data_IF_994176671508
#
_entry.id   IF_994176671508
#
_cell.length_a   1.000
_cell.length_b   1.000
_cell.length_c   1.000
_cell.angle_alpha   90.00
_cell.angle_beta   90.00
_cell.angle_gamma   90.00
#
_symmetry.space_group_name_H-M   'P 1'
#
loop_
_entity.id
_entity.type
_entity.pdbx_description
1 polymer ?
#
# COMPACT_ATOMS: atom_id res chain seq x y z
N UNK A 1 -5.53 -2.56 -10.23
CA UNK A 1 -5.72 -3.40 -9.53
C UNK A 1 -7.17 -4.52 -9.02
N UNK A 2 -7.99 -4.15 -9.05
CA UNK A 2 -9.64 -4.54 -8.44
C UNK A 2 -10.11 -5.07 -9.35
N UNK A 3 -10.32 -3.98 -10.93
CA UNK A 3 -11.02 -4.02 -11.77
C UNK A 3 -10.32 -3.85 -13.31
N UNK A 4 -10.91 -3.98 -14.41
CA UNK A 4 -10.14 -4.00 -15.49
C UNK A 4 -11.20 -3.28 -16.58
N UNK A 5 -10.95 -2.63 -17.26
CA UNK A 5 -11.90 -1.76 -17.94
C UNK A 5 -11.25 -2.06 -19.77
N UNK A 6 -12.42 -2.01 -20.55
CA UNK A 6 -11.72 -2.83 -21.91
C UNK A 6 -12.95 -1.67 -22.33
N UNK A 7 -12.05 -1.04 -23.90
CA UNK A 7 -13.20 0.13 -24.83
C UNK A 7 -13.36 -0.87 -25.97
N UNK A 8 -14.52 -1.07 -26.24
CA UNK A 8 -15.37 -2.23 -27.05
C UNK A 8 -15.23 -1.42 -28.34
N UNK A 9 -14.94 -1.16 -29.77
CA UNK A 9 -15.21 -1.23 -30.96
C UNK A 9 -16.10 0.07 -31.07
N UNK A 10 -17.23 -0.45 -30.43
CA UNK A 10 -18.82 0.03 -30.32
C UNK A 10 -18.80 1.95 -29.66
N UNK A 11 -17.42 1.96 -28.97
CA UNK A 11 -17.45 2.72 -28.19
C UNK A 11 -17.60 2.69 -26.98
N UNK A 12 -18.14 1.70 -26.23
CA UNK A 12 -18.93 1.54 -24.88
C UNK A 12 -17.93 1.18 -24.07
N UNK A 13 -17.37 1.94 -22.87
CA UNK A 13 -16.42 1.34 -21.69
C UNK A 13 -16.81 0.45 -20.83
N UNK A 14 -16.49 -0.95 -20.86
CA UNK A 14 -16.83 -1.51 -19.94
C UNK A 14 -15.85 -2.10 -18.55
N UNK A 15 -16.13 -1.43 -17.77
CA UNK A 15 -15.42 -2.12 -16.09
C UNK A 15 -15.72 -2.98 -15.76
N UNK A 16 -15.71 -4.48 -15.46
CA UNK A 16 -15.33 -5.44 -15.09
C UNK A 16 -14.81 -5.77 -13.82
N UNK A 17 -15.42 -5.71 -12.56
CA UNK A 17 -14.67 -6.42 -11.40
C UNK A 17 -14.26 -7.88 -11.49
N UNK A 18 -12.87 -7.95 -11.39
CA UNK A 18 -12.11 -9.04 -11.23
C UNK A 18 -12.87 -10.42 -10.31
N UNK A 19 -14.38 -11.08 -10.69
CA UNK A 19 -15.04 -11.81 -9.88
C UNK A 19 -14.04 -12.66 -9.28
N UNK A 20 -13.55 -13.42 -9.37
CA UNK A 20 -12.55 -14.45 -8.69
C UNK A 20 -11.40 -14.57 -8.62
N UNK A 21 -10.70 -14.85 -7.43
CA UNK A 21 -9.05 -14.80 -7.26
C UNK A 21 -8.82 -15.51 -8.15
N UNK A 22 -9.42 -16.78 -8.02
CA UNK A 22 -8.78 -18.10 -8.79
C UNK A 22 -8.17 -18.12 -10.47
N UNK A 23 -8.52 -16.98 -11.25
CA UNK A 23 -8.72 -16.14 -12.58
C UNK A 23 -7.47 -15.54 -12.94
N UNK A 24 -6.74 -15.05 -11.42
CA UNK A 24 -6.16 -13.52 -11.70
C UNK A 24 -4.45 -14.59 -11.73
N UNK A 25 -3.71 -13.21 -12.73
CA UNK A 25 -2.43 -13.86 -12.39
C UNK A 25 -1.82 -13.93 -11.40
N UNK A 26 -0.69 -14.40 -11.00
CA UNK A 26 0.20 -14.62 -9.47
C UNK A 26 0.96 -13.77 -8.94
N UNK A 27 1.17 -13.52 -9.95
CA UNK A 27 1.97 -11.30 -10.02
C UNK A 27 0.61 -10.36 -9.65
N UNK A 28 -0.36 -10.30 -9.94
CA UNK A 28 -1.13 -9.60 -9.66
C UNK A 28 -2.10 -9.51 -8.23
N UNK A 29 -2.35 -10.79 -7.56
CA UNK A 29 -2.51 -11.36 -6.26
C UNK A 29 -1.42 -10.89 -5.65
N UNK A 30 -0.32 -11.18 -5.41
CA UNK A 30 0.84 -10.79 -5.14
C UNK A 30 0.87 -8.87 -4.47
N UNK A 31 0.96 -8.35 -5.55
CA UNK A 31 0.91 -6.89 -5.68
C UNK A 31 -0.56 -6.43 -4.79
N UNK A 32 -1.88 -7.27 -4.85
CA UNK A 32 -2.57 -6.89 -4.39
C UNK A 32 -2.48 -7.29 -2.56
N UNK A 33 -1.76 -7.94 -2.20
CA UNK A 33 -1.58 -8.66 -0.63
C UNK A 33 -0.65 -7.47 -0.08
N UNK A 34 0.52 -7.22 -1.12
CA UNK A 34 1.56 -6.21 -0.37
C UNK A 34 1.23 -4.92 -0.31
N UNK A 35 -0.02 -4.52 -1.15
CA UNK A 35 -0.77 -3.15 -1.29
C UNK A 35 -1.31 -2.96 0.07
N UNK A 36 -2.48 -4.28 0.72
CA UNK A 36 -3.13 -4.16 1.85
C UNK A 36 -2.01 -4.24 3.09
N UNK A 37 -1.15 -4.97 2.94
CA UNK A 37 -0.65 -5.21 3.97
C UNK A 37 0.51 -3.62 4.21
N UNK A 38 0.69 -2.69 3.32
CA UNK A 38 1.35 -1.93 3.32
C UNK A 38 0.18 -0.62 4.12
N UNK A 39 -0.88 -0.99 3.43
CA UNK A 39 -1.64 -0.02 3.71
C UNK A 39 -2.14 -0.27 5.34
N UNK A 40 -1.83 -1.29 5.85
CA UNK A 40 -1.99 -1.47 7.62
C UNK A 40 -0.99 -1.08 8.48
N UNK A 41 0.00 -1.54 7.64
CA UNK A 41 1.19 -0.82 8.37
C UNK A 41 1.31 0.83 8.15
N UNK A 42 0.81 0.89 7.06
CA UNK A 42 0.93 2.98 7.39
C UNK A 42 -0.35 3.21 7.98
N UNK A 43 -1.32 2.72 8.20
CA UNK A 43 -2.04 3.30 9.51
C UNK A 43 -1.47 2.80 11.09
N UNK A 44 -1.10 1.57 11.13
CA UNK A 44 -0.09 1.48 12.33
C UNK A 44 0.81 2.81 12.67
N UNK A 45 1.67 3.56 11.39
CA UNK A 45 2.40 4.52 11.83
C UNK A 45 1.40 5.41 11.97
N UNK A 46 0.55 5.89 11.35
CA UNK A 46 -0.51 6.75 11.68
C UNK A 46 -0.79 6.87 13.36
N UNK A 47 -1.09 6.05 13.48
CA UNK A 47 -1.76 6.23 15.23
C UNK A 47 -0.22 6.13 16.29
N UNK A 48 1.03 5.62 15.68
CA UNK A 48 2.04 6.06 16.48
C UNK A 48 2.51 7.16 16.36
N UNK A 49 2.18 8.03 15.22
CA UNK A 49 2.77 9.53 14.99
C UNK A 49 1.77 10.19 15.71
N UNK A 50 0.47 10.05 15.83
CA UNK A 50 -0.32 10.48 16.70
C UNK A 50 -0.54 10.21 17.87
N UNK A 51 0.44 9.10 18.48
CA UNK A 51 1.20 8.87 19.88
C UNK A 51 1.54 9.36 20.47
N UNK A 52 2.78 9.62 19.68
CA UNK A 52 4.34 10.32 19.71
C UNK A 52 4.06 11.75 19.66
N UNK A 53 2.96 12.46 18.94
CA UNK A 53 2.99 13.61 18.69
C UNK A 53 2.83 14.75 20.01
N UNK A 54 3.28 15.76 20.47
CA UNK A 54 3.13 16.89 21.38
C UNK A 54 1.59 17.27 22.09
N UNK A 55 0.51 16.85 21.22
CA UNK A 55 -1.01 16.91 21.93
C UNK A 55 -1.29 16.14 22.30
N UNK A 56 -0.54 14.55 22.05
CA UNK A 56 -1.52 13.80 22.80
C UNK A 56 -0.92 13.09 24.24
N UNK A 57 -1.44 13.14 25.26
CA UNK A 57 -0.86 12.48 26.52
C UNK A 57 -0.83 11.40 26.61
N UNK A 58 -0.57 10.35 25.67
CA UNK A 58 -0.44 9.33 26.03
C UNK A 58 0.85 8.63 26.61
N UNK A 59 1.44 9.00 26.41
CA UNK A 59 3.07 8.94 26.99
C UNK A 59 3.61 10.10 27.79
N UNK A 60 3.48 10.20 28.96
CA UNK A 60 3.90 11.29 29.67
C UNK A 60 5.45 11.60 29.63
N UNK A 61 6.57 10.91 29.49
CA UNK A 61 7.92 11.38 29.50
C UNK A 61 8.05 11.48 27.76
N UNK A 62 9.14 12.53 28.26
CA UNK A 62 9.07 13.54 26.65
C UNK A 62 10.48 12.62 25.72
N UNK A 63 11.42 11.38 26.55
CA UNK A 63 12.29 10.71 25.72
C UNK A 63 11.33 9.67 25.31
N UNK A 64 10.26 8.41 25.86
CA UNK A 64 9.52 7.84 25.14
C UNK A 64 8.66 8.47 23.95
N UNK A 65 8.18 9.81 24.01
CA UNK A 65 7.96 10.27 23.01
C UNK A 65 8.56 10.51 21.82
N UNK A 66 9.77 10.67 21.75
CA UNK A 66 10.83 10.87 20.77
C UNK A 66 10.81 10.10 20.27
N UNK A 67 10.88 8.91 21.00
CA UNK A 67 11.41 7.15 20.15
C UNK A 67 10.35 6.89 19.43
N UNK A 68 9.01 6.81 20.42
CA UNK A 68 7.65 6.69 19.18
C UNK A 68 7.45 7.34 17.97
N UNK A 69 7.89 8.45 18.29
CA UNK A 69 8.61 9.30 16.94
C UNK A 69 8.98 8.97 15.77
N UNK A 70 9.80 8.47 16.29
CA UNK A 70 11.20 8.11 15.57
C UNK A 70 10.90 6.57 15.13
N UNK A 71 9.51 5.88 15.66
CA UNK A 71 9.36 4.44 15.07
C UNK A 71 8.62 4.60 14.11
N UNK A 72 7.64 5.55 14.23
CA UNK A 72 6.45 5.76 13.39
C UNK A 72 6.97 6.01 12.05
N UNK A 73 7.76 7.30 12.24
CA UNK A 73 8.94 7.29 10.93
C UNK A 73 9.71 6.54 10.32
N UNK A 74 10.36 5.19 10.73
CA UNK A 74 10.86 4.32 10.45
C UNK A 74 9.50 3.01 9.62
N UNK A 75 8.29 2.60 10.39
CA UNK A 75 8.12 2.30 10.09
C UNK A 75 6.37 2.41 8.59
N UNK A 76 6.66 4.33 8.64
CA UNK A 76 6.11 4.99 7.40
C UNK A 76 7.41 4.96 6.21
N UNK A 77 8.75 4.21 6.16
CA UNK A 77 9.54 4.10 5.22
C UNK A 77 9.32 2.98 4.89
N UNK A 78 9.07 2.27 5.72
CA UNK A 78 9.10 0.59 5.61
C UNK A 78 8.00 0.47 4.63
N UNK A 79 6.71 0.77 5.05
CA UNK A 79 5.48 0.96 4.36
C UNK A 79 5.70 1.62 2.82
N UNK A 80 5.94 2.52 2.58
CA UNK A 80 6.54 3.09 1.32
C UNK A 80 7.46 2.23 0.56
N UNK A 81 8.28 1.56 1.31
CA UNK A 81 9.40 0.35 -0.02
C UNK A 81 8.44 -0.85 -0.16
N UNK A 82 7.35 -1.02 0.86
CA UNK A 82 6.55 -1.99 0.20
C UNK A 82 5.36 -1.94 -0.78
N UNK A 83 4.97 -0.47 -0.76
CA UNK A 83 4.63 0.12 -2.06
C UNK A 83 5.22 -0.06 -3.38
N UNK A 84 6.64 0.07 -3.08
CA UNK A 84 7.40 0.27 -4.40
C UNK A 84 7.89 -1.04 -5.09
N UNK A 85 7.62 -1.86 -4.40
CA UNK A 85 8.21 -3.43 -4.68
C UNK A 85 7.45 -3.64 -5.77
N UNK A 86 5.95 -3.85 -5.42
CA UNK A 86 4.98 -4.38 -6.80
C UNK A 86 4.76 -2.84 -7.73
N UNK A 87 4.84 -2.35 -7.58
CA UNK A 87 5.14 -0.61 -8.62
C UNK A 87 6.17 -1.06 -9.37
N UNK A 88 6.99 -1.05 -9.22
CA UNK A 88 8.63 -1.55 -9.61
C UNK A 88 8.45 -2.64 -10.36
N UNK A 89 8.27 -3.75 -10.01
CA UNK A 89 7.59 -5.17 -10.34
C UNK A 89 6.85 -4.70 -11.57
N UNK A 90 5.59 -4.30 -11.66
CA UNK A 90 4.90 -4.03 -12.34
C UNK A 90 5.28 -3.07 -13.63
N UNK A 91 5.83 -2.36 -13.43
CA UNK A 91 6.59 -1.50 -14.48
C UNK A 91 7.63 -1.98 -15.39
N UNK A 92 8.39 -2.94 -14.79
CA UNK A 92 9.58 -3.96 -14.73
C UNK A 92 8.91 -4.99 -15.98
N UNK A 93 7.80 -5.80 -15.94
CA UNK A 93 6.83 -6.73 -16.58
C UNK A 93 6.14 -6.67 -17.55
N UNK A 94 5.69 -5.09 -17.41
CA UNK A 94 5.15 -4.10 -18.61
C UNK A 94 6.57 -3.94 -19.99
N UNK A 95 7.46 -3.00 -19.71
CA UNK A 95 8.88 -2.88 -20.34
C UNK A 95 9.32 -4.33 -20.99
N UNK A 96 9.18 -5.09 -20.04
CA UNK A 96 9.54 -6.23 -20.86
C UNK A 96 9.04 -7.28 -21.92
N UNK A 97 7.81 -6.53 -22.14
CA UNK A 97 6.78 -7.30 -22.76
C UNK A 97 6.65 -6.32 -23.95
N UNK A 98 6.93 -5.39 -24.23
CA UNK A 98 7.42 -4.78 -25.35
C UNK A 98 8.48 -5.10 -26.20
#
# INVERSE_FOLDING_TARGET
LWMTCVVQSTGQMQCKIYDSLLALPQDLQAARALVIIAIIICLFGVILAIAGGKCTNFVEREESKAKVAIASGVIFIIAGVLVLVPVCWTTNTIVRDF
#
